data_IF_908286184922
#
_entry.id   IF_908286184922
#
_cell.length_a   1.000
_cell.length_b   1.000
_cell.length_c   1.000
_cell.angle_alpha   90.00
_cell.angle_beta   90.00
_cell.angle_gamma   90.00
#
_symmetry.space_group_name_H-M   'P 1'
#
loop_
_entity.id
_entity.type
_entity.pdbx_description
1 polymer ?
#
# COMPACT_ATOMS: atom_id res chain seq x y z
N UNK A 1 25.40 43.56 -2.77
CA UNK A 1 26.06 42.50 -2.57
C UNK A 1 25.15 41.46 -1.93
N UNK A 2 24.50 42.33 -0.76
CA UNK A 2 23.62 41.21 0.30
C UNK A 2 22.26 40.47 -0.03
N UNK A 3 21.35 41.30 -0.96
CA UNK A 3 20.33 40.58 -1.67
C UNK A 3 20.98 39.63 -2.81
N UNK A 4 21.70 39.09 -3.39
CA UNK A 4 22.10 38.03 -4.20
C UNK A 4 22.87 36.77 -3.18
N UNK A 5 23.10 36.82 -1.59
CA UNK A 5 23.68 35.99 -0.91
C UNK A 5 22.30 35.17 -0.35
N UNK A 6 21.06 36.32 0.04
CA UNK A 6 20.12 35.91 0.27
C UNK A 6 19.06 34.94 -0.82
N UNK A 7 19.34 35.19 -2.09
CA UNK A 7 18.48 34.18 -2.90
C UNK A 7 19.44 33.52 -3.32
N UNK A 8 20.71 33.33 -2.94
CA UNK A 8 21.52 31.68 -3.37
C UNK A 8 21.21 31.24 -1.98
N UNK A 9 20.89 31.42 -1.12
CA UNK A 9 20.43 31.00 0.21
C UNK A 9 18.91 30.70 0.28
N UNK A 10 17.95 31.41 -0.41
CA UNK A 10 16.53 30.68 -0.71
C UNK A 10 16.46 29.30 -1.87
N UNK A 11 17.04 29.56 -2.88
CA UNK A 11 17.36 28.78 -4.11
C UNK A 11 17.84 27.14 -2.87
N UNK A 12 19.13 27.33 -2.57
CA UNK A 12 20.15 26.10 -1.56
C UNK A 12 18.96 25.57 -0.78
N UNK A 13 18.02 26.19 -0.03
CA UNK A 13 17.04 25.90 0.85
C UNK A 13 15.81 25.16 0.11
N UNK A 14 15.54 25.61 -0.84
CA UNK A 14 14.66 25.16 -2.00
C UNK A 14 14.98 23.87 -2.35
N UNK A 15 16.61 24.03 -3.27
CA UNK A 15 17.15 22.61 -3.32
C UNK A 15 16.81 21.36 -2.44
N UNK A 16 17.30 21.71 -1.45
CA UNK A 16 17.37 20.83 0.05
C UNK A 16 16.35 20.46 0.15
N UNK A 17 15.22 21.38 0.16
CA UNK A 17 13.78 20.43 0.59
C UNK A 17 13.59 19.42 -0.40
N UNK A 18 13.22 20.06 -1.76
CA UNK A 18 13.30 18.95 -2.68
C UNK A 18 13.51 17.57 -2.60
N UNK A 19 15.05 17.80 -2.56
CA UNK A 19 16.52 16.30 -2.44
C UNK A 19 15.39 15.76 -1.20
N UNK A 20 15.63 16.46 -0.23
CA UNK A 20 14.45 15.67 1.23
C UNK A 20 13.29 15.16 0.94
N UNK A 21 12.31 16.59 0.44
CA UNK A 21 11.40 15.58 -0.23
C UNK A 21 11.28 14.13 -1.22
N UNK A 22 11.85 14.47 -2.02
CA UNK A 22 12.02 13.52 -3.24
C UNK A 22 13.28 12.24 -2.75
N UNK A 23 14.11 12.25 -1.56
CA UNK A 23 14.69 11.04 -0.88
C UNK A 23 13.69 10.60 -0.10
N UNK A 24 12.53 11.43 0.74
CA UNK A 24 11.30 10.95 1.36
C UNK A 24 10.57 10.33 0.39
N UNK A 25 10.25 10.48 -0.75
CA UNK A 25 9.25 9.75 -1.32
C UNK A 25 9.83 8.71 -2.48
N UNK A 26 11.13 8.91 -2.87
CA UNK A 26 11.54 7.91 -4.06
C UNK A 26 12.01 6.76 -3.27
N UNK A 27 12.05 6.76 -1.60
CA UNK A 27 12.60 5.50 -1.04
C UNK A 27 11.84 4.47 -0.66
N UNK A 28 10.25 4.48 -0.98
CA UNK A 28 9.35 3.44 -0.86
C UNK A 28 9.21 2.15 -1.94
N UNK A 29 10.07 1.74 -2.72
CA UNK A 29 9.86 0.74 -3.96
C UNK A 29 10.97 -0.13 -3.92
N UNK A 30 12.47 -0.49 -3.72
CA UNK A 30 13.49 -0.88 -3.37
C UNK A 30 13.78 -1.17 -2.32
N UNK A 31 13.91 -1.38 -1.08
CA UNK A 31 14.39 -1.67 -0.02
C UNK A 31 14.88 -3.92 -0.85
N UNK A 32 15.94 -3.30 -1.18
CA UNK A 32 16.96 -4.70 -1.53
C UNK A 32 17.19 -5.32 -0.01
N UNK A 33 16.21 -6.38 0.08
CA UNK A 33 16.80 -6.84 1.59
C UNK A 33 17.70 -7.77 0.94
N UNK A 34 19.05 -7.91 1.69
CA UNK A 34 20.23 -8.42 1.68
C UNK A 34 20.43 -9.31 2.56
N UNK A 35 19.92 -10.84 2.62
CA UNK A 35 19.84 -12.06 3.51
C UNK A 35 21.39 -12.57 4.19
N UNK A 36 21.02 -13.24 5.57
CA UNK A 36 22.25 -13.97 5.42
C UNK A 36 23.21 -14.53 5.09
N UNK A 37 22.80 -15.30 3.80
CA UNK A 37 23.44 -16.02 2.88
C UNK A 37 24.08 -14.74 1.69
N UNK A 38 24.14 -13.72 1.62
CA UNK A 38 24.53 -12.37 0.93
C UNK A 38 23.83 -12.09 -0.87
N UNK A 39 22.67 -12.92 -0.53
CA UNK A 39 22.17 -12.84 -2.14
C UNK A 39 20.68 -12.01 -1.91
N UNK A 40 20.67 -11.33 -3.18
CA UNK A 40 19.40 -10.91 -3.62
C UNK A 40 17.67 -11.42 -2.83
N UNK A 41 16.60 -10.90 -2.45
CA UNK A 41 15.74 -11.69 -2.20
C UNK A 41 15.04 -11.60 -3.43
N UNK A 42 13.73 -12.61 -3.58
CA UNK A 42 13.05 -12.32 -4.54
C UNK A 42 11.72 -12.44 -3.78
N UNK A 43 10.76 -11.69 -4.34
CA UNK A 43 9.44 -11.51 -4.00
C UNK A 43 8.29 -12.42 -4.49
N UNK A 44 7.46 -13.10 -3.79
CA UNK A 44 6.72 -14.38 -4.43
C UNK A 44 5.38 -14.20 -3.92
N UNK A 45 4.51 -14.52 -4.17
CA UNK A 45 2.92 -14.23 -4.29
C UNK A 45 2.02 -15.52 -3.82
N UNK A 46 1.80 -16.19 -2.60
CA UNK A 46 0.78 -17.26 -2.72
C UNK A 46 -0.91 -16.54 -2.85
N UNK A 47 -1.13 -17.42 -3.63
CA UNK A 47 -2.49 -17.56 -3.86
C UNK A 47 -3.35 -18.80 -3.23
N UNK A 48 -3.38 -18.72 -1.83
CA UNK A 48 -4.71 -19.19 -1.32
C UNK A 48 -5.94 -18.60 -0.62
N UNK A 49 -6.86 -19.62 -0.77
CA UNK A 49 -8.02 -18.97 -0.24
C UNK A 49 -8.62 -18.49 1.38
N UNK A 50 -6.98 -18.99 1.98
CA UNK A 50 -7.18 -18.22 3.05
C UNK A 50 -6.07 -17.15 3.05
N UNK A 51 -5.22 -17.23 2.26
CA UNK A 51 -4.11 -15.98 2.22
C UNK A 51 -4.23 -15.24 1.02
N UNK A 52 -5.05 -14.83 0.53
CA UNK A 52 -4.97 -13.84 -0.65
C UNK A 52 -3.88 -12.90 -0.83
N UNK A 53 -3.15 -13.49 -2.41
CA UNK A 53 -2.18 -12.30 -2.49
C UNK A 53 -1.06 -11.53 -1.77
N UNK A 54 -0.87 -12.14 -0.25
CA UNK A 54 0.44 -11.24 0.53
C UNK A 54 1.57 -12.07 -0.33
N UNK A 55 2.74 -10.86 -0.25
CA UNK A 55 3.88 -10.85 -1.23
C UNK A 55 4.74 -10.96 -0.03
N UNK A 56 5.79 -12.05 -0.26
CA UNK A 56 6.80 -12.24 0.72
C UNK A 56 8.45 -12.01 0.11
N UNK A 57 9.44 -11.61 0.95
CA UNK A 57 10.41 -12.15 0.53
C UNK A 57 10.90 -13.80 0.50
N UNK A 58 11.65 -14.26 -0.33
CA UNK A 58 12.44 -15.28 -0.34
C UNK A 58 13.76 -15.72 -0.65
N UNK A 59 14.68 -16.72 -0.37
CA UNK A 59 15.58 -16.65 -1.03
C UNK A 59 15.66 -16.94 -2.38
N UNK A 60 16.90 -16.35 -3.43
CA UNK A 60 16.28 -16.87 -4.68
C UNK A 60 17.98 -17.72 -5.25
N UNK A 61 18.64 -18.21 -4.05
CA UNK A 61 19.45 -18.92 -4.63
C UNK A 61 18.80 -20.77 -4.79
N UNK A 62 19.73 -21.04 -5.93
CA UNK A 62 19.03 -22.74 -6.70
C UNK A 62 19.40 -23.80 -5.63
N UNK A 63 18.86 -24.43 -4.72
CA UNK A 63 19.60 -25.60 -4.44
C UNK A 63 19.38 -25.00 -2.78
N UNK A 64 20.37 -24.64 -2.47
CA UNK A 64 20.30 -24.45 -1.05
C UNK A 64 20.14 -23.13 -0.35
N UNK A 65 18.36 -23.27 -0.27
CA UNK A 65 17.98 -22.33 0.35
C UNK A 65 17.96 -21.79 1.75
N UNK A 66 18.73 -20.82 2.20
CA UNK A 66 18.80 -20.67 3.81
C UNK A 66 17.73 -20.59 4.45
N UNK A 67 16.64 -20.60 3.89
CA UNK A 67 15.28 -20.68 4.81
C UNK A 67 14.54 -19.05 5.44
N UNK A 68 15.45 -18.55 4.76
CA UNK A 68 14.86 -16.56 4.70
C UNK A 68 12.97 -16.71 4.51
N UNK A 69 12.20 -16.66 4.94
CA UNK A 69 10.93 -15.70 4.73
C UNK A 69 10.33 -14.57 5.75
N UNK A 70 10.08 -13.48 4.50
CA UNK A 70 9.63 -12.20 5.61
C UNK A 70 8.16 -12.07 4.64
N UNK A 71 7.44 -10.97 5.06
CA UNK A 71 6.65 -10.46 4.37
C UNK A 71 6.94 -9.60 3.80
N UNK A 72 6.84 -9.20 2.28
CA UNK A 72 7.43 -7.87 1.39
C UNK A 72 6.56 -6.53 1.81
N UNK A 73 4.59 -7.01 2.21
CA UNK A 73 4.54 -5.93 2.59
C UNK A 73 4.88 -5.31 4.30
N UNK A 74 4.77 -4.14 4.84
CA UNK A 74 4.46 -4.28 5.71
C UNK A 74 2.83 -4.64 6.26
N UNK A 75 2.47 -5.28 7.23
CA UNK A 75 1.41 -5.87 7.71
C UNK A 75 0.49 -4.61 7.69
N UNK A 76 -0.31 -5.00 6.45
CA UNK A 76 -1.28 -4.17 6.46
C UNK A 76 -2.17 -3.93 7.14
N UNK A 77 -2.41 -2.75 8.22
CA UNK A 77 -3.15 -2.49 9.45
C UNK A 77 -4.24 -2.94 9.23
N UNK A 78 -5.36 -3.03 7.86
CA UNK A 78 -6.24 -3.22 7.58
C UNK A 78 -6.26 -4.77 6.77
N UNK A 79 -7.17 -5.66 6.90
CA UNK A 79 -7.12 -6.95 6.24
C UNK A 79 -7.99 -6.38 5.08
N UNK A 80 -7.69 -6.11 4.13
CA UNK A 80 -8.77 -6.27 3.20
C UNK A 80 -9.49 -6.76 2.82
N UNK A 81 -9.74 -8.06 3.00
CA UNK A 81 -10.95 -9.03 3.24
C UNK A 81 -12.14 -7.94 4.10
N UNK A 82 -11.48 -8.13 5.20
CA UNK A 82 -12.69 -7.14 6.45
C UNK A 82 -13.21 -5.86 5.51
N UNK A 83 -12.40 -5.21 4.81
CA UNK A 83 -13.02 -3.67 4.31
C UNK A 83 -13.95 -4.63 3.30
N UNK A 84 -13.78 -5.05 2.45
CA UNK A 84 -14.28 -5.68 1.30
C UNK A 84 -16.00 -6.13 1.70
N UNK A 85 -15.88 -6.72 2.41
CA UNK A 85 -17.15 -7.10 3.47
C UNK A 85 -18.01 -6.35 4.05
N UNK A 86 -17.65 -5.68 4.83
CA UNK A 86 -17.90 -4.23 5.34
C UNK A 86 -18.37 -3.52 4.19
N UNK A 87 -17.97 -3.13 3.24
CA UNK A 87 -18.65 -2.51 1.85
C UNK A 87 -19.85 -3.06 1.26
N UNK A 88 -19.20 -3.97 1.07
CA UNK A 88 -20.49 -5.55 0.45
C UNK A 88 -21.60 -5.03 0.89
N UNK A 89 -21.57 -5.05 2.78
CA UNK A 89 -22.76 -5.18 3.47
C UNK A 89 -23.63 -3.74 3.77
N UNK A 90 -22.67 -2.47 3.84
CA UNK A 90 -22.82 -1.40 3.51
C UNK A 90 -23.99 -1.03 2.09
N UNK A 91 -23.57 -1.87 1.16
CA UNK A 91 -24.04 -1.36 -0.26
C UNK A 91 -25.41 -2.02 -0.11
N UNK A 92 -25.47 -3.60 0.06
CA UNK A 92 -26.57 -4.18 0.78
C UNK A 92 -27.64 -3.17 1.08
N UNK A 93 -27.28 -3.25 2.66
CA UNK A 93 -28.57 -2.10 3.29
C UNK A 93 -28.57 -1.08 2.36
N UNK A 94 -27.79 -0.07 1.57
CA UNK A 94 -28.32 0.75 0.70
C UNK A 94 -29.45 0.65 -0.03
N UNK A 95 -29.29 -0.49 -0.91
CA UNK A 95 -29.94 -1.19 -1.92
C UNK A 95 -31.32 -1.41 -1.23
N UNK A 96 -31.47 -2.47 0.10
CA UNK A 96 -32.38 -2.42 0.86
C UNK A 96 -33.71 -1.34 0.86
N UNK A 97 -32.55 -0.43 1.63
CA UNK A 97 -33.61 0.91 2.31
C UNK A 97 -33.93 1.70 1.15
N UNK A 98 -32.95 2.03 -0.02
CA UNK A 98 -33.51 2.66 -1.49
C UNK A 98 -35.01 1.73 -2.09
N UNK A 99 -35.16 0.02 -2.20
CA UNK A 99 -36.34 -0.32 -2.72
C UNK A 99 -37.06 -0.22 -1.53
N UNK A 100 -37.13 0.20 -0.50
CA UNK A 100 -38.14 0.80 0.39
C UNK A 100 -38.79 1.62 0.20
N UNK A 101 -37.87 2.91 0.08
CA UNK A 101 -37.84 4.12 -0.33
C UNK A 101 -38.61 4.29 -1.83
N UNK A 102 -38.10 3.48 -2.65
CA UNK A 102 -39.35 3.49 -3.71
C UNK A 102 -40.69 2.92 -3.47
N UNK A 103 -40.96 1.76 -3.02
CA UNK A 103 -41.87 1.37 -2.03
C UNK A 103 -43.02 1.77 -1.98
N UNK A 104 -42.95 2.82 -0.98
CA UNK A 104 -43.18 3.28 -0.18
C UNK A 104 -43.83 5.08 -0.97
N UNK A 105 -43.02 5.68 -1.94
CA UNK A 105 -43.49 6.43 -2.97
C UNK A 105 -44.58 5.91 -3.69
N UNK A 106 -44.61 4.97 -4.22
CA UNK A 106 -45.36 4.00 -5.22
C UNK A 106 -46.70 3.94 -4.01
N UNK A 107 -46.67 3.63 -3.07
CA UNK A 107 -48.00 3.31 -2.19
C UNK A 107 -48.79 5.37 -1.99
N UNK A 108 -47.78 6.19 -1.66
CA UNK A 108 -48.25 7.69 -2.04
C UNK A 108 -48.67 7.91 -2.93
N UNK A 109 -48.43 7.29 -4.23
CA UNK A 109 -49.21 7.90 -5.28
C UNK A 109 -50.31 7.39 -5.64
N UNK A 110 -50.39 6.21 -5.20
CA UNK A 110 -52.08 5.53 -5.42
C UNK A 110 -53.18 6.35 -4.31
#
# INVERSE_FOLDING_TARGET
MVRLQESYFMVICILLVVFLISHQYLQPFIDMVVYNCGAQTIIKTSWTSQNPAPRFHCCNRAGRTCGFVSWAEPPMNQNPAVMIHALSDTIRRHEENAREMAYKISLRDQ
#
